data_IF_074576186281
#
_entry.id   IF_074576186281
#
_cell.length_a   1.000
_cell.length_b   1.000
_cell.length_c   1.000
_cell.angle_alpha   90.00
_cell.angle_beta   90.00
_cell.angle_gamma   90.00
#
_symmetry.space_group_name_H-M   'P 1'
#
loop_
_entity.id
_entity.type
_entity.pdbx_description
1 polymer ?
#
# COMPACT_ATOMS: atom_id res chain seq x y z
N UNK A 1 -7.74 15.03 19.78
CA UNK A 1 -7.04 14.42 18.38
C UNK A 1 -7.21 14.65 17.22
N UNK A 2 -6.24 15.07 16.42
CA UNK A 2 -6.41 14.87 15.17
C UNK A 2 -6.79 13.87 14.12
N UNK A 3 -8.15 14.11 14.01
CA UNK A 3 -8.53 12.92 12.91
C UNK A 3 -7.86 11.84 11.51
N UNK A 4 -7.58 11.35 11.47
CA UNK A 4 -7.02 10.21 10.47
C UNK A 4 -7.07 10.99 9.16
N UNK A 5 -5.84 11.20 8.68
CA UNK A 5 -5.36 11.86 7.54
C UNK A 5 -5.75 10.99 6.50
N UNK A 6 -6.90 11.53 5.43
CA UNK A 6 -6.97 10.68 4.55
C UNK A 6 -6.26 11.20 3.54
N UNK A 7 -5.54 10.59 2.57
CA UNK A 7 -4.58 10.58 1.09
C UNK A 7 -5.19 10.08 -0.06
N UNK A 8 -4.81 11.03 -1.07
CA UNK A 8 -4.82 9.81 -2.52
C UNK A 8 -3.39 9.96 -2.38
N UNK A 9 -2.97 8.41 -2.58
CA UNK A 9 -1.46 7.73 -3.00
C UNK A 9 -1.56 6.60 -3.85
N UNK A 10 -0.57 6.73 -4.94
CA UNK A 10 0.19 5.86 -5.91
C UNK A 10 0.32 4.33 -5.03
N UNK A 11 -0.13 3.89 -5.25
CA UNK A 11 0.05 2.60 -4.44
C UNK A 11 1.78 1.84 -5.06
N UNK A 12 2.25 2.04 -6.35
CA UNK A 12 3.73 2.13 -6.55
C UNK A 12 4.57 2.11 -5.32
N UNK A 13 4.94 3.66 -4.99
CA UNK A 13 5.40 4.37 -3.68
C UNK A 13 5.56 3.66 -2.94
N UNK A 14 4.41 2.69 -2.13
CA UNK A 14 4.22 2.09 -0.64
C UNK A 14 5.15 1.53 -0.54
N UNK A 15 5.89 1.81 1.00
CA UNK A 15 7.30 0.38 1.45
C UNK A 15 6.48 -0.41 2.05
N UNK A 16 6.78 -1.53 1.83
CA UNK A 16 6.35 -3.12 2.26
C UNK A 16 6.69 -3.17 4.08
N UNK A 17 6.05 -3.44 4.65
CA UNK A 17 6.49 -4.05 5.78
C UNK A 17 7.56 -5.01 5.98
N UNK A 18 8.80 -4.73 7.32
CA UNK A 18 8.57 -5.84 6.86
C UNK A 18 8.61 -7.05 7.46
N UNK A 19 7.23 -7.24 8.22
CA UNK A 19 6.60 -8.88 7.96
C UNK A 19 6.34 -9.47 6.48
N UNK A 20 6.32 -8.92 5.29
CA UNK A 20 5.98 -9.00 3.91
C UNK A 20 6.79 -8.22 2.98
N UNK A 21 8.33 -8.91 3.27
CA UNK A 21 9.77 -8.08 2.32
C UNK A 21 9.18 -8.53 1.06
N UNK A 22 8.02 -10.02 1.02
CA UNK A 22 8.45 -10.11 -0.73
C UNK A 22 6.59 -9.68 -1.65
N UNK A 23 6.46 -9.05 -1.13
CA UNK A 23 5.15 -8.10 -0.73
C UNK A 23 4.15 -9.21 -0.87
N UNK A 24 2.98 -8.91 -1.73
CA UNK A 24 1.71 -10.00 -1.63
C UNK A 24 1.95 -11.20 -1.35
N UNK A 25 0.79 -12.29 -0.97
CA UNK A 25 0.94 -13.23 -0.90
C UNK A 25 0.17 -13.77 -2.53
N UNK A 26 0.82 -14.36 -3.13
CA UNK A 26 0.50 -14.73 -4.45
C UNK A 26 -0.72 -15.14 -4.85
N UNK A 27 -1.33 -16.43 -3.93
CA UNK A 27 -2.58 -16.74 -3.54
C UNK A 27 -3.95 -15.98 -3.34
N UNK A 28 -3.55 -14.78 -2.50
CA UNK A 28 -4.32 -13.80 -1.45
C UNK A 28 -4.46 -12.97 -2.98
N UNK A 29 -3.39 -12.65 -3.45
CA UNK A 29 -3.65 -11.78 -4.71
C UNK A 29 -4.12 -12.51 -6.00
N UNK A 30 -4.16 -13.46 -6.22
CA UNK A 30 -5.17 -13.75 -7.29
C UNK A 30 -6.61 -14.13 -6.98
N UNK A 31 -6.96 -14.21 -5.79
CA UNK A 31 -8.77 -13.96 -5.08
C UNK A 31 -8.58 -12.50 -4.91
N UNK A 32 -7.98 -12.08 -5.05
CA UNK A 32 -8.01 -10.27 -5.22
C UNK A 32 -8.51 -9.58 -6.92
N UNK A 33 -7.75 -10.38 -7.54
CA UNK A 33 -7.73 -10.00 -9.00
C UNK A 33 -9.73 -10.57 -9.47
N UNK A 34 -9.31 -11.87 -9.06
CA UNK A 34 -10.61 -12.47 -9.54
C UNK A 34 -11.91 -11.89 -9.06
N UNK A 35 -11.91 -11.43 -7.65
CA UNK A 35 -13.00 -10.63 -7.31
C UNK A 35 -13.33 -9.42 -7.37
N UNK A 36 -12.50 -8.77 -8.06
CA UNK A 36 -12.57 -7.07 -7.82
C UNK A 36 -11.95 -6.30 -9.37
N UNK A 37 -10.94 -7.43 -9.91
CA UNK A 37 -10.29 -6.99 -11.01
C UNK A 37 -9.49 -5.63 -10.71
N UNK A 38 -9.84 -4.52 -11.82
CA UNK A 38 -8.86 -3.26 -11.25
C UNK A 38 -9.70 -1.98 -10.43
N UNK A 39 -10.62 -2.49 -10.50
CA UNK A 39 -11.87 -1.43 -9.74
C UNK A 39 -11.44 -1.17 -8.22
N UNK A 40 -11.13 0.10 -7.73
CA UNK A 40 -11.01 0.57 -6.65
C UNK A 40 -12.53 1.00 -5.99
N UNK A 41 -13.57 0.96 -6.35
CA UNK A 41 -14.67 1.17 -6.00
C UNK A 41 -15.06 0.37 -4.54
N UNK A 42 -15.39 1.31 -3.88
CA UNK A 42 -15.53 0.35 -2.47
C UNK A 42 -14.37 -0.30 -1.52
N UNK A 43 -12.91 -0.02 -1.89
CA UNK A 43 -11.96 -0.55 -1.59
C UNK A 43 -11.50 0.16 -0.35
N UNK A 44 -11.34 -0.94 0.99
CA UNK A 44 -11.10 -0.18 1.87
C UNK A 44 -9.54 0.44 1.76
N UNK A 45 -9.62 1.56 2.90
CA UNK A 45 -8.65 2.54 2.38
C UNK A 45 -7.13 1.98 3.48
N UNK A 46 -6.00 2.06 2.30
CA UNK A 46 -4.58 1.40 2.83
C UNK A 46 -4.37 2.32 4.27
N UNK A 47 -3.78 0.95 5.22
CA UNK A 47 -3.40 2.16 6.45
C UNK A 47 -1.38 1.72 6.34
N UNK A 48 -1.60 3.39 6.72
CA UNK A 48 0.37 3.77 6.51
C UNK A 48 0.63 4.52 7.51
N UNK A 49 2.18 4.16 7.89
CA UNK A 49 2.81 5.05 8.57
C UNK A 49 3.74 6.08 7.78
N UNK A 50 3.85 6.98 8.21
CA UNK A 50 5.08 8.05 7.38
C UNK A 50 6.26 8.01 8.63
N UNK A 51 7.40 7.59 7.57
CA UNK A 51 8.23 7.42 8.06
C UNK A 51 9.15 8.99 8.36
N UNK A 52 9.94 9.23 9.20
CA UNK A 52 11.02 10.43 9.41
C UNK A 52 11.54 11.09 8.34
N UNK A 53 11.89 10.55 7.27
CA UNK A 53 12.41 10.34 5.54
C UNK A 53 11.23 10.84 4.98
N UNK A 54 9.91 10.71 5.45
CA UNK A 54 8.70 11.49 4.66
C UNK A 54 8.06 9.95 3.70
N UNK A 55 8.97 9.25 3.78
CA UNK A 55 7.88 7.92 2.83
C UNK A 55 7.24 6.96 3.45
N UNK A 56 6.27 6.58 3.17
CA UNK A 56 5.57 5.51 3.63
C UNK A 56 5.34 4.34 3.20
N UNK A 57 5.38 3.45 4.74
CA UNK A 57 5.29 2.10 4.42
C UNK A 57 3.75 1.38 5.14
N UNK A 58 3.08 0.62 3.91
CA UNK A 58 1.86 0.11 4.48
C UNK A 58 1.76 -1.14 5.67
N UNK A 59 0.74 -0.63 6.95
CA UNK A 59 0.52 -1.46 7.56
C UNK A 59 -0.18 -2.24 7.44
N UNK A 60 -1.66 -2.08 6.35
CA UNK A 60 -2.60 -2.69 6.37
C UNK A 60 -3.07 -2.23 4.34
N UNK A 61 -3.24 -4.22 4.14
CA UNK A 61 -3.65 -3.39 2.00
C UNK A 61 -2.52 -3.96 1.10
N UNK A 62 -1.46 -4.49 1.81
CA UNK A 62 -0.31 -4.80 0.75
C UNK A 62 -0.91 -5.75 -0.43
N UNK A 63 -1.73 -6.66 -0.20
CA UNK A 63 -2.40 -7.02 -1.45
C UNK A 63 -3.38 -6.82 -2.21
N UNK A 64 -4.09 -5.47 -1.30
CA UNK A 64 -5.19 -4.49 -2.57
C UNK A 64 -4.32 -3.55 -3.25
N UNK A 65 -3.20 -2.68 -2.89
CA UNK A 65 -2.06 -2.41 -3.31
C UNK A 65 -1.54 -2.28 -4.61
N UNK A 66 -1.03 -3.53 -4.00
CA UNK A 66 -0.30 -4.84 -5.14
C UNK A 66 -1.16 -5.04 -6.56
N UNK A 67 -2.98 -4.96 -6.30
CA UNK A 67 -3.25 -5.53 -7.02
C UNK A 67 -3.63 -4.21 -8.18
N UNK A 68 -4.21 -3.29 -7.51
CA UNK A 68 -3.93 -1.93 -8.20
C UNK A 68 -2.73 -1.67 -8.69
N UNK A 69 -1.58 -1.20 -8.44
CA UNK A 69 -0.74 -0.99 -8.61
C UNK A 69 0.29 -2.40 -10.34
N UNK A 70 -0.57 -2.97 -10.01
CA UNK A 70 -0.32 -4.63 -11.35
C UNK A 70 -1.39 -4.20 -12.46
N UNK A 71 -2.74 -3.74 -11.84
CA UNK A 71 -4.23 -3.58 -12.96
C UNK A 71 -4.26 -2.72 -13.42
N UNK A 72 -4.37 -0.88 -12.73
CA UNK A 72 -4.40 0.05 -12.62
C UNK A 72 -2.87 0.77 -12.83
N UNK A 73 -1.93 0.69 -13.50
CA UNK A 73 -0.85 1.58 -13.08
C UNK A 73 -1.02 2.91 -13.41
N UNK A 74 -0.95 4.01 -12.47
CA UNK A 74 -1.25 5.07 -12.56
C UNK A 74 -2.78 5.80 -11.57
N UNK A 75 -3.03 4.78 -11.15
CA UNK A 75 -4.40 5.23 -10.66
C UNK A 75 -3.94 5.39 -8.89
N UNK A 76 -4.48 6.41 -8.39
CA UNK A 76 -4.31 6.92 -7.01
C UNK A 76 -5.42 5.75 -5.95
N UNK A 77 -4.99 5.31 -5.24
CA UNK A 77 -5.82 4.60 -3.99
C UNK A 77 -6.04 5.52 -2.71
N UNK A 78 -6.89 5.61 -1.75
CA UNK A 78 -7.32 5.89 -0.53
C UNK A 78 -6.28 5.64 0.25
N UNK A 79 -5.67 6.17 1.54
CA UNK A 79 -4.78 5.66 1.90
C UNK A 79 -5.25 6.79 3.41
N UNK A 80 -5.04 6.37 4.85
CA UNK A 80 -4.90 7.07 6.15
C UNK A 80 -3.29 6.59 6.42
N UNK A 81 -3.15 7.48 7.08
CA UNK A 81 -1.73 7.84 7.91
C UNK A 81 -2.23 7.57 9.36
N UNK A 82 -1.98 6.70 9.94
CA UNK A 82 -2.35 5.76 11.68
C UNK A 82 -1.16 6.52 11.96
N UNK A 83 -0.01 6.47 11.90
CA UNK A 83 0.73 7.12 12.90
C UNK A 83 2.44 7.69 12.01
N UNK A 84 2.97 8.01 12.73
CA UNK A 84 4.24 8.67 12.51
C UNK A 84 5.97 8.05 12.81
N UNK A 85 6.23 7.44 12.37
CA UNK A 85 7.57 6.48 12.88
C UNK A 85 8.85 7.86 12.90
N UNK A 86 9.35 7.63 14.36
CA UNK A 86 10.99 8.13 14.29
C UNK A 86 11.70 7.27 13.27
N UNK A 87 11.95 6.56 12.99
CA UNK A 87 13.11 5.84 11.83
C UNK A 87 12.20 6.24 10.54
N UNK A 88 13.27 6.58 9.73
CA UNK A 88 13.18 6.04 8.05
C UNK A 88 12.67 4.51 7.70
N UNK A 89 11.52 4.42 6.40
CA UNK A 89 11.23 3.53 6.16
C UNK A 89 11.42 3.64 4.85
N UNK A 90 12.53 4.51 3.93
CA UNK A 90 12.52 4.56 2.82
C UNK A 90 13.71 3.45 2.34
N UNK A 91 14.01 3.10 3.14
CA UNK A 91 15.28 1.91 2.95
C UNK A 91 14.48 0.40 2.64
N UNK A 92 12.65 0.30 3.10
CA UNK A 92 12.06 -1.28 3.01
C UNK A 92 12.28 -1.40 1.19
N UNK A 93 11.52 -2.31 0.70
CA UNK A 93 11.28 -2.46 -1.09
C UNK A 93 9.91 -1.56 -1.08
N UNK A 94 10.02 -1.63 -1.69
CA UNK A 94 8.25 -0.73 -2.39
C UNK A 94 7.77 -1.55 -3.40
N UNK A 95 6.26 -1.55 -3.31
CA UNK A 95 5.61 -2.47 -3.90
C UNK A 95 5.68 -2.35 -5.49
N UNK A 96 6.07 -1.35 -6.09
CA UNK A 96 7.03 -1.48 -7.38
C UNK A 96 7.80 -2.17 -7.49
N UNK A 97 9.23 -2.01 -6.53
CA UNK A 97 9.72 -3.36 -6.96
C UNK A 97 9.79 -4.88 -6.43
N UNK A 98 8.45 -5.04 -6.26
CA UNK A 98 8.17 -6.81 -5.70
C UNK A 98 6.87 -7.03 -6.53
N UNK A 99 6.84 -5.97 -7.65
CA UNK A 99 5.49 -6.37 -8.24
C UNK A 99 5.77 -7.44 -9.16
N UNK A 100 4.50 -8.34 -8.63
CA UNK A 100 4.60 -9.92 -9.33
C UNK A 100 3.87 -10.12 -11.47
#
# INVERSE_FOLDING_TARGET
>A
MAGPIVVRVDPRALHLPTTRPEGADPAKLQRQIARFGRSSDGMPEIQETRGSDGHFMINDGVTRATRIAKLAPGDDVPAIIIAQSRHPVGMLRTIQEKLP
#
